data_IF_892325568980
#
_entry.id   IF_892325568980
#
_cell.length_a   1.000
_cell.length_b   1.000
_cell.length_c   1.000
_cell.angle_alpha   90.00
_cell.angle_beta   90.00
_cell.angle_gamma   90.00
#
_symmetry.space_group_name_H-M   'P 1'
#
loop_
_entity.id
_entity.type
_entity.pdbx_description
1 polymer ?
#
# COMPACT_ATOMS: atom_id res chain seq x y z
N UNK A 1 -21.01 -9.38 -13.94
CA UNK A 1 -20.34 -9.67 -12.39
C UNK A 1 -19.30 -9.59 -13.11
N UNK A 2 -19.07 -8.17 -12.48
CA UNK A 2 -17.31 -8.07 -12.69
C UNK A 2 -16.47 -9.34 -11.61
N UNK A 3 -15.96 -9.94 -11.82
CA UNK A 3 -14.83 -10.70 -10.82
C UNK A 3 -14.14 -9.93 -10.18
N UNK A 4 -13.96 -9.51 -9.00
CA UNK A 4 -12.63 -9.00 -8.38
C UNK A 4 -11.08 -9.71 -9.49
N UNK A 5 -10.40 -8.79 -10.15
CA UNK A 5 -9.38 -9.03 -10.64
C UNK A 5 -8.37 -9.65 -9.36
N UNK A 6 -7.86 -11.25 -9.15
CA UNK A 6 -7.51 -11.41 -7.92
C UNK A 6 -5.93 -10.51 -7.75
N UNK A 7 -5.69 -9.96 -6.46
CA UNK A 7 -4.48 -8.96 -6.17
C UNK A 7 -3.14 -9.77 -6.29
N UNK A 8 -2.79 -9.41 -7.24
CA UNK A 8 -1.03 -9.64 -7.79
C UNK A 8 -0.10 -9.82 -6.52
N UNK A 9 0.70 -10.70 -6.15
CA UNK A 9 1.44 -11.28 -5.35
C UNK A 9 1.90 -10.04 -4.70
N UNK A 10 2.90 -8.97 -5.46
CA UNK A 10 2.96 -7.95 -4.90
C UNK A 10 2.57 -6.87 -3.88
N UNK A 11 1.10 -6.40 -4.90
CA UNK A 11 0.00 -5.67 -4.33
C UNK A 11 -0.23 -6.35 -3.14
N UNK A 12 -0.49 -7.88 -2.92
CA UNK A 12 -0.66 -8.45 -1.69
C UNK A 12 0.62 -8.18 -0.88
N UNK A 13 1.46 -8.31 -0.85
CA UNK A 13 2.71 -8.42 0.23
C UNK A 13 2.74 -6.38 0.68
N UNK A 14 2.50 -5.74 -0.64
CA UNK A 14 2.58 -4.21 -0.10
C UNK A 14 1.08 -4.32 1.35
N UNK A 15 -0.13 -4.53 0.75
CA UNK A 15 -1.01 -4.50 1.32
C UNK A 15 -0.67 -4.70 2.88
N UNK A 16 -0.30 -5.93 2.90
CA UNK A 16 -0.06 -6.67 4.43
C UNK A 16 0.85 -5.84 5.10
N UNK A 17 2.30 -5.31 4.63
CA UNK A 17 3.39 -4.79 5.03
C UNK A 17 2.36 -3.37 5.22
N UNK A 18 1.09 -2.51 4.65
CA UNK A 18 0.63 -1.44 5.21
C UNK A 18 -0.27 -1.68 6.33
N UNK A 19 -0.97 -2.89 6.45
CA UNK A 19 -2.04 -2.99 7.57
C UNK A 19 -1.00 -3.78 8.98
N UNK A 20 0.55 -4.08 8.39
CA UNK A 20 0.99 -4.23 9.86
C UNK A 20 1.91 -3.55 10.29
N UNK A 21 2.60 -2.26 9.97
CA UNK A 21 2.88 -1.17 10.28
C UNK A 21 1.96 -0.40 10.71
N UNK A 22 0.49 -0.10 10.36
CA UNK A 22 -0.59 0.73 10.91
C UNK A 22 -0.99 0.12 12.09
N UNK A 23 -1.17 -1.08 12.28
CA UNK A 23 -1.41 -1.95 13.32
C UNK A 23 -0.98 -1.44 14.72
N UNK A 24 0.19 -1.24 14.26
CA UNK A 24 1.23 -0.82 15.23
C UNK A 24 1.64 0.35 15.75
N UNK A 25 1.47 0.80 14.52
CA UNK A 25 2.01 2.60 14.84
C UNK A 25 0.74 4.03 14.93
N UNK A 26 -0.51 3.17 13.92
CA UNK A 26 -2.11 3.78 14.05
C UNK A 26 -1.77 5.00 12.93
N UNK A 27 -0.49 5.36 12.72
CA UNK A 27 -0.61 6.44 11.43
C UNK A 27 -0.54 6.28 9.91
N UNK A 28 -0.70 6.66 9.23
CA UNK A 28 -0.75 6.55 7.56
C UNK A 28 1.20 6.17 7.28
N UNK A 29 1.15 4.84 6.24
CA UNK A 29 2.55 4.65 6.43
C UNK A 29 2.72 4.88 4.64
N UNK A 30 3.60 5.43 4.20
CA UNK A 30 4.35 6.40 3.06
C UNK A 30 5.04 4.77 2.84
N UNK A 31 5.61 5.48 1.22
CA UNK A 31 6.08 4.03 0.34
C UNK A 31 7.77 4.30 0.62
N UNK A 32 8.11 5.19 1.13
CA UNK A 32 9.51 5.34 1.47
C UNK A 32 9.53 4.72 2.80
N UNK A 33 8.72 4.67 3.73
CA UNK A 33 8.50 3.28 5.38
C UNK A 33 8.60 2.19 4.29
N UNK A 34 7.52 2.07 3.91
CA UNK A 34 7.86 0.33 3.07
C UNK A 34 8.68 -0.03 2.25
N UNK A 35 9.53 0.67 1.34
CA UNK A 35 10.50 0.09 0.67
C UNK A 35 11.82 0.18 2.26
N UNK A 36 11.85 0.64 3.03
CA UNK A 36 12.74 0.67 3.17
C UNK A 36 13.01 -0.44 4.57
N UNK A 37 11.70 -0.50 5.08
CA UNK A 37 11.67 -1.73 6.19
C UNK A 37 11.24 -3.47 5.54
N UNK A 38 10.47 -3.37 4.25
CA UNK A 38 9.76 -4.22 3.99
C UNK A 38 10.23 -4.84 2.50
N UNK A 39 10.63 -3.91 1.86
CA UNK A 39 10.84 -4.26 0.16
C UNK A 39 12.06 -3.72 -0.13
N UNK A 40 13.26 -3.94 0.03
CA UNK A 40 14.71 -3.86 -0.48
C UNK A 40 14.93 -3.79 -1.92
N UNK A 41 14.23 -4.78 -2.50
CA UNK A 41 14.04 -4.85 -3.96
C UNK A 41 13.51 -3.90 -4.69
N UNK A 42 12.58 -3.05 -3.77
CA UNK A 42 11.36 -2.23 -4.67
C UNK A 42 12.08 -0.73 -4.46
N UNK A 43 11.66 0.11 -5.58
CA UNK A 43 11.61 1.76 -5.27
C UNK A 43 10.75 2.21 -4.57
N UNK A 44 10.87 2.94 -3.90
CA UNK A 44 9.79 3.70 -3.17
C UNK A 44 8.73 4.69 -4.26
N UNK A 45 8.96 4.61 -5.56
CA UNK A 45 8.34 4.92 -7.14
C UNK A 45 7.32 3.82 -7.14
N UNK A 46 7.95 2.96 -7.44
CA UNK A 46 7.12 1.39 -7.71
C UNK A 46 6.25 1.07 -6.28
N UNK A 47 6.57 1.20 -5.40
CA UNK A 47 5.89 1.07 -4.12
C UNK A 47 4.48 1.80 -4.37
N UNK A 48 4.66 3.19 -4.57
CA UNK A 48 3.68 4.36 -4.50
C UNK A 48 2.51 4.13 -5.61
N UNK A 49 3.06 3.79 -6.90
CA UNK A 49 2.29 3.40 -7.55
C UNK A 49 1.64 2.27 -7.18
N UNK A 50 2.13 1.23 -6.40
CA UNK A 50 0.71 -0.14 -5.97
C UNK A 50 0.14 0.14 -5.11
N UNK A 51 0.15 1.65 -3.90
CA UNK A 51 -0.34 2.11 -3.23
C UNK A 51 -0.98 2.75 -3.77
N UNK A 52 -1.24 3.35 -4.78
CA UNK A 52 -2.08 4.07 -5.95
C UNK A 52 -3.29 3.68 -6.46
N UNK A 53 -2.59 2.52 -7.06
CA UNK A 53 -3.79 1.24 -7.67
C UNK A 53 -4.16 0.67 -6.35
N UNK A 54 -4.34 -0.10 -5.04
CA UNK A 54 -4.73 -0.26 -3.59
C UNK A 54 -6.13 0.64 -3.44
N UNK A 55 -5.50 2.03 -3.71
CA UNK A 55 -6.71 2.96 -3.36
C UNK A 55 -7.51 3.34 -4.22
N UNK A 56 -7.49 3.26 -5.56
CA UNK A 56 -7.90 3.05 -6.75
C UNK A 56 -9.08 2.40 -6.77
N UNK A 57 -8.68 0.56 -6.49
CA UNK A 57 -9.36 -0.11 -6.11
C UNK A 57 -10.16 -0.35 -5.14
N UNK A 58 -9.95 0.30 -3.99
CA UNK A 58 -10.82 0.40 -2.76
C UNK A 58 -9.93 -0.15 -1.79
N UNK A 59 -9.06 -1.30 -1.70
CA UNK A 59 -8.18 -1.53 -0.55
C UNK A 59 -7.97 -0.52 0.48
N UNK A 60 -7.15 -0.04 -0.39
CA UNK A 60 -6.98 1.76 1.10
C UNK A 60 -7.32 2.73 0.59
N UNK A 61 -7.50 3.40 1.64
CA UNK A 61 -8.07 5.12 1.62
C UNK A 61 -6.85 6.12 1.98
N UNK A 62 -6.46 6.90 1.10
CA UNK A 62 -5.95 7.93 1.53
C UNK A 62 -6.20 8.83 2.88
N UNK A 63 -5.39 9.47 3.41
CA UNK A 63 -6.18 10.51 4.61
C UNK A 63 -6.66 11.76 2.96
N UNK A 64 -7.81 11.97 3.47
CA UNK A 64 -7.95 13.06 2.78
C UNK A 64 -7.37 14.38 3.31
N UNK A 65 -6.84 14.58 2.92
CA UNK A 65 -5.92 16.19 2.98
C UNK A 65 -6.72 17.45 2.41
N UNK A 66 -7.49 17.94 3.61
CA UNK A 66 -8.60 18.64 4.06
C UNK A 66 -7.66 19.97 4.61
N UNK A 67 -7.17 20.75 3.70
CA UNK A 67 -7.09 22.17 3.64
C UNK A 67 -7.46 23.35 4.41
#
# INVERSE_FOLDING_TARGET
>A
MLEPTPLDERKQQILKAVVSDYTVTGMPVGSQVLAAKYFIALSSATIRNELADLVGTGYLQQPQSTS
#
